data_IF_572895428517
#
_entry.id   IF_572895428517
#
_cell.length_a   1.000
_cell.length_b   1.000
_cell.length_c   1.000
_cell.angle_alpha   90.00
_cell.angle_beta   90.00
_cell.angle_gamma   90.00
#
_symmetry.space_group_name_H-M   'P 1'
#
loop_
_entity.id
_entity.type
_entity.pdbx_description
1 polymer ?
#
# COMPACT_ATOMS: atom_id res chain seq x y z
N UNK A 1 0.53 -15.06 -29.17
CA UNK A 1 1.92 -14.42 -29.77
C UNK A 1 2.66 -14.68 -28.72
N UNK A 2 3.56 -15.57 -28.69
CA UNK A 2 4.64 -15.95 -27.70
C UNK A 2 5.95 -15.61 -28.37
N UNK A 3 6.16 -14.23 -27.85
CA UNK A 3 7.91 -13.96 -28.37
C UNK A 3 8.77 -14.43 -27.11
N UNK A 4 8.79 -15.52 -26.90
CA UNK A 4 9.85 -16.08 -25.93
C UNK A 4 10.42 -14.91 -25.57
N UNK A 5 10.99 -14.68 -24.06
CA UNK A 5 11.88 -13.57 -23.54
C UNK A 5 13.57 -15.14 -24.22
N UNK A 6 14.44 -14.40 -25.41
CA UNK A 6 15.22 -15.61 -25.95
C UNK A 6 16.50 -15.41 -24.94
N UNK A 7 16.93 -14.22 -24.48
CA UNK A 7 17.78 -13.75 -23.43
C UNK A 7 17.05 -13.32 -22.37
N UNK A 8 18.06 -13.78 -20.72
CA UNK A 8 17.65 -13.19 -19.48
C UNK A 8 17.78 -12.16 -19.43
N UNK A 9 17.40 -10.48 -18.84
CA UNK A 9 17.21 -9.84 -18.69
C UNK A 9 18.28 -8.91 -17.92
N UNK A 10 19.40 -7.76 -18.44
CA UNK A 10 20.50 -7.15 -17.55
C UNK A 10 19.87 -6.49 -16.70
N UNK A 11 18.84 -5.61 -17.36
CA UNK A 11 18.46 -4.63 -16.52
C UNK A 11 16.84 -4.61 -16.02
N UNK A 12 16.37 -3.48 -15.31
CA UNK A 12 14.83 -3.83 -14.90
C UNK A 12 14.20 -2.43 -14.79
N UNK A 13 13.77 -2.02 -15.54
CA UNK A 13 13.35 -0.94 -15.19
C UNK A 13 11.75 -1.22 -14.62
N UNK A 14 11.32 0.03 -12.98
CA UNK A 14 9.97 -0.46 -12.66
C UNK A 14 9.08 0.96 -12.05
N UNK A 15 7.93 0.99 -12.33
CA UNK A 15 7.30 2.17 -12.19
C UNK A 15 6.30 1.58 -11.26
N UNK A 16 5.89 2.62 -10.22
CA UNK A 16 4.81 2.51 -8.96
C UNK A 16 4.25 3.68 -9.05
N UNK A 17 2.58 3.62 -9.47
CA UNK A 17 2.38 4.94 -9.21
C UNK A 17 0.66 5.05 -8.38
N UNK A 18 0.20 5.83 -7.64
CA UNK A 18 -1.33 5.84 -7.44
C UNK A 18 -1.73 6.70 -8.28
N UNK A 19 -2.74 6.29 -9.13
CA UNK A 19 -3.23 7.60 -10.08
C UNK A 19 -4.65 7.86 -10.00
N UNK A 20 -4.79 8.21 -9.09
CA UNK A 20 -6.40 8.56 -8.05
C UNK A 20 -7.35 9.28 -9.15
N UNK A 21 -7.71 7.56 -9.03
CA UNK A 21 -9.25 7.46 -10.62
C UNK A 21 -10.39 6.94 -9.80
N UNK A 22 -10.65 7.78 -8.55
CA UNK A 22 -12.03 7.14 -8.00
C UNK A 22 -12.99 7.71 -9.15
N UNK A 23 -14.09 7.08 -9.26
CA UNK A 23 -15.70 7.37 -10.04
C UNK A 23 -16.06 7.99 -9.47
N UNK A 24 -16.58 9.34 -10.17
CA UNK A 24 -16.96 10.65 -9.64
C UNK A 24 -16.49 11.32 -8.26
N UNK A 25 -15.14 10.56 -7.86
CA UNK A 25 -14.61 12.04 -6.99
C UNK A 25 -13.51 12.58 -7.98
N UNK A 26 -12.72 11.83 -8.17
CA UNK A 26 -11.23 12.61 -9.17
C UNK A 26 -11.89 13.36 -10.51
N UNK A 27 -11.19 14.58 -10.19
CA UNK A 27 -11.24 15.55 -11.11
C UNK A 27 -10.74 15.19 -12.31
N UNK A 28 -11.20 15.57 -13.94
CA UNK A 28 -10.48 14.88 -15.13
C UNK A 28 -10.15 13.55 -14.91
N UNK A 29 -10.91 12.98 -14.57
CA UNK A 29 -10.45 11.35 -14.24
C UNK A 29 -9.83 10.47 -15.85
N UNK A 30 -10.85 10.43 -16.87
CA UNK A 30 -10.91 9.93 -18.01
C UNK A 30 -9.30 10.31 -18.50
N UNK A 31 -9.34 12.20 -18.75
CA UNK A 31 -8.47 12.36 -19.36
C UNK A 31 -6.89 12.31 -19.25
N UNK A 32 -6.97 12.62 -17.78
CA UNK A 32 -5.68 12.08 -16.77
C UNK A 32 -5.03 10.63 -16.81
N UNK A 33 -6.37 9.67 -16.62
CA UNK A 33 -6.02 8.41 -16.83
C UNK A 33 -5.58 7.87 -18.24
N UNK A 34 -6.22 8.31 -19.06
CA UNK A 34 -5.25 8.30 -20.71
C UNK A 34 -3.86 8.63 -20.77
N UNK A 35 -4.08 9.95 -19.96
CA UNK A 35 -2.12 11.19 -20.35
C UNK A 35 -1.14 10.28 -19.60
N UNK A 36 -1.83 9.16 -18.33
CA UNK A 36 -0.77 8.43 -17.75
C UNK A 36 -0.56 7.07 -18.74
N UNK A 37 -1.33 6.73 -19.28
CA UNK A 37 -0.91 5.45 -20.15
C UNK A 37 -0.19 5.74 -21.43
N UNK A 38 -0.23 7.31 -21.93
CA UNK A 38 0.40 7.78 -22.66
C UNK A 38 1.92 8.26 -22.19
N UNK A 39 1.95 8.49 -21.16
CA UNK A 39 3.37 8.96 -20.36
C UNK A 39 4.04 7.56 -20.32
N UNK A 40 3.41 6.48 -19.79
CA UNK A 40 4.29 5.42 -19.47
C UNK A 40 4.45 4.63 -20.87
N UNK A 41 3.84 5.10 -22.07
CA UNK A 41 4.33 4.46 -23.34
C UNK A 41 5.24 4.90 -23.74
N UNK A 42 5.77 6.41 -23.62
CA UNK A 42 6.43 7.46 -23.91
C UNK A 42 7.90 7.50 -23.01
N UNK A 43 7.65 6.91 -21.97
CA UNK A 43 8.71 6.55 -20.42
C UNK A 43 10.35 6.13 -21.76
N UNK A 44 11.17 6.76 -21.43
CA UNK A 44 12.35 6.39 -21.83
C UNK A 44 13.45 6.98 -20.44
N UNK A 45 14.37 5.93 -19.66
CA UNK A 45 14.10 4.27 -20.43
C UNK A 45 12.66 3.67 -20.37
N UNK A 46 12.29 2.91 -21.30
CA UNK A 46 11.15 1.99 -21.34
C UNK A 46 11.08 1.17 -20.06
N UNK A 47 9.96 1.55 -19.41
CA UNK A 47 9.90 0.26 -18.39
C UNK A 47 9.42 -1.04 -18.80
N UNK A 48 9.60 -1.78 -17.79
CA UNK A 48 9.86 -3.22 -18.15
C UNK A 48 8.46 -3.79 -16.66
N UNK A 49 8.21 -3.14 -16.04
CA UNK A 49 7.58 -3.20 -14.78
C UNK A 49 6.44 -2.31 -14.40
N UNK A 50 5.46 -2.27 -14.35
CA UNK A 50 4.21 -0.73 -13.75
C UNK A 50 3.41 -1.51 -13.11
N UNK A 51 3.04 -0.53 -11.68
CA UNK A 51 2.42 -0.97 -10.49
C UNK A 51 1.71 0.16 -10.49
N UNK A 52 0.23 -0.05 -10.95
CA UNK A 52 -0.43 0.88 -10.76
C UNK A 52 -1.58 1.18 -9.13
N UNK A 53 -1.83 2.04 -8.49
CA UNK A 53 -2.85 2.21 -7.36
C UNK A 53 -4.09 3.15 -7.80
N UNK A 54 -5.15 2.61 -6.93
CA UNK A 54 -6.49 3.31 -7.52
C UNK A 54 -6.70 3.95 -9.05
N UNK A 55 -6.38 2.62 -9.97
CA UNK A 55 -7.16 2.50 -10.79
C UNK A 55 -8.16 1.26 -10.75
N UNK A 56 -9.30 2.68 -10.33
CA UNK A 56 -10.68 1.52 -10.13
C UNK A 56 -11.33 1.00 -10.94
N UNK A 57 -12.00 1.76 -12.21
CA UNK A 57 -12.50 0.88 -13.09
C UNK A 57 -12.10 0.25 -14.01
N UNK A 58 -12.48 -0.81 -14.62
CA UNK A 58 -12.44 -1.91 -15.85
C UNK A 58 -11.97 -0.59 -17.23
N UNK A 59 -12.80 0.52 -17.37
CA UNK A 59 -12.68 1.64 -18.50
C UNK A 59 -11.50 1.82 -18.36
N UNK A 60 -10.92 2.82 -17.19
CA UNK A 60 -9.65 3.15 -17.02
C UNK A 60 -8.66 2.59 -17.10
N UNK A 61 -8.70 0.73 -16.83
CA UNK A 61 -7.83 -0.08 -17.26
C UNK A 61 -7.37 -0.39 -18.64
N UNK A 62 -8.82 -0.30 -18.95
CA UNK A 62 -8.83 -0.68 -20.96
C UNK A 62 -8.16 0.21 -21.58
N UNK A 63 -8.13 1.64 -21.23
CA UNK A 63 -7.45 2.35 -21.68
C UNK A 63 -6.09 2.31 -21.40
N UNK A 64 -5.68 2.56 -20.66
CA UNK A 64 -4.12 2.43 -19.92
C UNK A 64 -3.58 1.08 -21.00
N UNK A 65 -4.19 -0.12 -21.10
CA UNK A 65 -3.84 -1.14 -21.77
C UNK A 65 -3.31 -0.88 -23.15
N UNK A 66 -4.97 -0.22 -23.93
CA UNK A 66 -4.55 0.42 -25.17
C UNK A 66 -3.51 0.99 -25.21
N UNK A 67 -2.82 2.21 -24.61
CA UNK A 67 -1.87 2.72 -25.12
C UNK A 67 -0.04 1.95 -24.67
N UNK A 68 -0.36 1.29 -23.76
CA UNK A 68 0.70 0.59 -23.09
C UNK A 68 1.22 -1.13 -23.72
N UNK A 69 0.50 -1.57 -24.01
CA UNK A 69 0.23 -2.50 -24.62
C UNK A 69 1.69 -3.51 -25.33
N UNK A 70 2.16 -2.50 -26.50
CA UNK A 70 3.09 -2.80 -27.38
C UNK A 70 4.19 -2.88 -26.35
N UNK A 71 4.33 -1.85 -25.49
CA UNK A 71 5.86 -2.08 -24.66
C UNK A 71 5.31 -3.02 -23.32
N UNK A 72 4.38 -3.22 -23.03
CA UNK A 72 3.83 -4.14 -21.84
C UNK A 72 2.51 -5.15 -22.13
N UNK A 73 2.64 -5.99 -22.93
CA UNK A 73 1.93 -7.12 -23.84
C UNK A 73 1.28 -7.67 -22.54
N UNK A 74 1.49 -7.78 -21.19
CA UNK A 74 1.16 -8.35 -20.25
C UNK A 74 0.39 -7.84 -19.30
N UNK A 75 -0.73 -7.74 -19.03
CA UNK A 75 -1.55 -6.87 -17.81
C UNK A 75 -2.59 -7.42 -17.11
N UNK A 76 -2.95 -7.21 -15.92
CA UNK A 76 -3.64 -7.58 -14.85
C UNK A 76 -4.03 -6.85 -14.41
N UNK A 77 -5.92 -6.50 -14.33
CA UNK A 77 -6.56 -6.23 -13.56
C UNK A 77 -6.91 -6.58 -12.12
N UNK A 78 -6.73 -6.46 -10.82
CA UNK A 78 -6.98 -6.89 -9.86
C UNK A 78 -8.25 -6.33 -9.25
N UNK A 79 -9.38 -7.86 -8.93
CA UNK A 79 -10.48 -7.45 -8.10
C UNK A 79 -10.40 -7.83 -7.22
N UNK A 80 -11.15 -6.84 -5.82
CA UNK A 80 -10.85 -7.60 -4.66
C UNK A 80 -12.36 -6.27 -3.85
N UNK A 81 -12.93 -6.42 -2.77
CA UNK A 81 -13.88 -5.85 -2.09
C UNK A 81 -15.18 -5.89 -2.96
N UNK A 82 -16.07 -4.80 -2.07
CA UNK A 82 -16.90 -4.64 -3.02
C UNK A 82 -16.63 -3.47 -4.45
N UNK A 83 -16.15 -2.36 -4.14
CA UNK A 83 -15.75 -1.49 -5.37
C UNK A 83 -14.73 -1.75 -6.05
N UNK A 84 -13.96 -2.70 -5.70
CA UNK A 84 -12.30 -3.45 -6.58
C UNK A 84 -11.34 -3.18 -5.71
N UNK A 85 -10.31 -3.60 -5.87
CA UNK A 85 -8.71 -3.39 -5.03
C UNK A 85 -8.40 -2.40 -5.75
N UNK A 86 -8.51 -1.83 -7.15
CA UNK A 86 -7.94 -0.22 -7.22
C UNK A 86 -6.17 -0.61 -7.86
N UNK A 87 -6.02 -2.01 -8.21
CA UNK A 87 -4.89 -2.41 -8.41
C UNK A 87 -4.57 -2.83 -9.62
N UNK A 88 -3.16 -2.84 -10.67
CA UNK A 88 -2.86 -3.31 -12.13
C UNK A 88 -1.48 -3.33 -11.87
N UNK A 89 -0.83 -4.53 -12.34
CA UNK A 89 0.27 -5.10 -12.67
C UNK A 89 0.16 -5.22 -14.59
N UNK A 90 1.27 -4.37 -14.84
CA UNK A 90 1.52 -4.69 -16.67
C UNK A 90 3.17 -5.04 -16.82
N UNK A 91 3.59 -5.48 -17.36
CA UNK A 91 4.30 -6.61 -17.74
C UNK A 91 5.09 -6.77 -19.05
N UNK A 92 6.50 -6.17 -19.10
CA UNK A 92 6.82 -6.68 -20.67
C UNK A 92 6.82 -8.34 -20.64
N UNK A 93 6.81 -9.01 -20.17
CA UNK A 93 6.86 -10.55 -19.68
C UNK A 93 5.67 -10.81 -19.03
N UNK A 94 5.37 -12.37 -19.85
CA UNK A 94 4.93 -13.32 -19.70
C UNK A 94 3.77 -13.25 -17.78
N UNK A 95 2.93 -13.05 -17.42
CA UNK A 95 2.50 -13.42 -15.65
C UNK A 95 2.12 -14.56 -16.21
N UNK A 96 2.98 -15.84 -15.21
CA UNK A 96 2.81 -17.26 -15.29
C UNK A 96 1.55 -17.63 -13.98
N UNK A 97 1.61 -16.81 -12.81
CA UNK A 97 0.88 -17.13 -11.79
C UNK A 97 0.56 -15.70 -11.49
N UNK A 98 -0.59 -15.52 -10.63
CA UNK A 98 -1.26 -14.47 -10.17
C UNK A 98 -2.18 -14.32 -9.16
N UNK A 99 -1.92 -14.13 -7.57
CA UNK A 99 -3.23 -13.85 -7.00
C UNK A 99 -3.70 -12.45 -6.38
N UNK A 100 -4.81 -11.94 -5.66
CA UNK A 100 -4.97 -10.95 -5.51
C UNK A 100 -5.24 -11.25 -3.37
N UNK A 101 -4.48 -10.80 -2.53
CA UNK A 101 -4.28 -11.29 -1.23
C UNK A 101 -5.07 -10.34 -0.16
N UNK A 102 -6.35 -9.85 0.05
CA UNK A 102 -7.36 -8.95 0.67
C UNK A 102 -6.79 -8.76 1.71
N UNK A 103 -6.45 -7.96 2.57
CA UNK A 103 -5.77 -7.92 3.57
C UNK A 103 -7.22 -8.23 4.32
N UNK A 104 -6.68 -9.22 6.06
CA UNK A 104 -7.75 -8.99 6.48
C UNK A 104 -8.94 -7.79 8.18
N UNK A 105 -7.92 -7.28 7.65
CA UNK A 105 -7.96 -5.77 8.43
C UNK A 105 -8.09 -4.95 7.58
N UNK A 106 -9.11 -4.09 7.03
CA UNK A 106 -9.59 -3.19 5.75
C UNK A 106 -10.26 -2.19 6.12
N UNK A 107 -10.30 -1.52 8.03
CA UNK A 107 -11.28 -0.71 8.13
C UNK A 107 -12.80 -1.19 8.61
N UNK A 108 -13.68 -0.21 8.93
CA UNK A 108 -14.83 -0.20 9.13
C UNK A 108 -15.86 -0.20 8.26
N UNK A 109 -17.06 -1.23 8.40
CA UNK A 109 -17.95 -0.74 7.29
C UNK A 109 -19.14 0.50 7.49
N UNK A 110 -18.94 0.73 8.84
CA UNK A 110 -19.64 2.00 9.89
C UNK A 110 -18.47 3.51 8.95
N UNK A 111 -17.31 3.18 8.60
CA UNK A 111 -16.51 4.13 8.06
C UNK A 111 -16.51 4.77 6.95
N UNK A 112 -18.13 4.41 6.03
CA UNK A 112 -18.38 4.53 4.42
C UNK A 112 -18.00 5.42 4.24
N UNK A 113 -17.65 7.11 4.94
CA UNK A 113 -17.01 8.21 4.07
C UNK A 113 -15.14 7.66 4.17
N UNK A 114 -14.92 6.96 4.70
CA UNK A 114 -13.56 6.46 4.48
C UNK A 114 -13.18 5.67 3.14
N UNK A 115 -14.03 4.43 2.97
CA UNK A 115 -14.10 3.72 1.69
C UNK A 115 -13.13 2.88 1.68
N UNK A 116 -12.07 2.42 2.84
CA UNK A 116 -11.12 1.85 2.41
C UNK A 116 -11.96 -0.10 3.03
N UNK A 117 -12.94 -0.19 3.93
CA UNK A 117 -13.32 -1.45 4.15
C UNK A 117 -14.21 -1.51 2.85
N UNK A 118 -14.79 -1.12 2.10
CA UNK A 118 -15.91 -1.36 0.98
C UNK A 118 -14.43 -1.89 -0.62
N UNK A 119 -13.66 -0.87 -0.85
CA UNK A 119 -12.66 -1.66 -1.66
C UNK A 119 -12.17 -2.89 -1.44
N UNK A 120 -11.33 -3.20 -0.08
CA UNK A 120 -10.88 -4.27 0.16
C UNK A 120 -9.32 -4.35 -0.25
N UNK A 121 -8.83 -3.52 0.75
CA UNK A 121 -6.94 -2.96 0.27
C UNK A 121 -6.27 -4.82 0.02
N UNK A 122 -5.48 -4.52 -0.43
CA UNK A 122 -4.99 -6.50 -0.48
C UNK A 122 -3.93 -5.88 -1.17
N UNK A 123 -2.50 -6.98 -1.61
CA UNK A 123 -1.58 -7.05 -2.20
C UNK A 123 -1.98 -8.13 -3.60
N UNK A 124 -1.81 -7.21 -4.63
CA UNK A 124 -2.04 -7.90 -6.21
C UNK A 124 -0.57 -8.61 -6.25
N UNK A 125 -0.02 -9.65 -6.12
CA UNK A 125 0.68 -10.76 -6.26
C UNK A 125 0.97 -11.06 -8.14
N UNK A 126 1.91 -11.14 -9.00
CA UNK A 126 2.19 -11.60 -10.09
C UNK A 126 3.41 -12.31 -9.76
N UNK A 127 3.84 -13.33 -10.54
CA UNK A 127 4.93 -14.00 -10.61
C UNK A 127 5.08 -13.91 -11.83
N UNK A 128 6.59 -13.32 -12.63
CA UNK A 128 6.94 -12.87 -14.16
C UNK A 128 7.68 -13.57 -14.65
N UNK A 129 7.80 -14.87 -15.42
CA UNK A 129 9.17 -14.95 -16.17
C UNK A 129 9.63 -14.17 -17.37
N UNK A 130 10.77 -13.64 -16.87
CA UNK A 130 11.26 -12.39 -17.25
C UNK A 130 12.31 -13.26 -18.40
N UNK A 131 12.87 -14.81 -18.59
CA UNK A 131 14.02 -15.00 -19.41
C UNK A 131 13.60 -16.30 -19.43
N UNK A 132 14.31 -17.21 -19.69
CA UNK A 132 14.16 -18.54 -20.24
C UNK A 132 14.84 -19.50 -19.26
N UNK A 133 15.84 -19.12 -18.30
CA UNK A 133 16.12 -19.69 -17.14
C UNK A 133 14.53 -19.83 -16.37
N UNK A 134 14.75 -21.35 -15.52
CA UNK A 134 14.51 -21.25 -14.38
C UNK A 134 14.19 -20.30 -13.20
N UNK A 135 15.34 -19.71 -13.06
CA UNK A 135 15.57 -18.65 -12.24
C UNK A 135 15.47 -17.31 -12.73
N UNK A 136 14.99 -16.60 -13.75
CA UNK A 136 14.90 -15.72 -14.12
C UNK A 136 12.83 -15.30 -13.93
N UNK A 137 12.90 -15.12 -12.17
CA UNK A 137 11.70 -15.15 -12.21
C UNK A 137 11.79 -13.52 -11.04
N UNK A 138 10.45 -12.85 -11.33
CA UNK A 138 10.30 -11.92 -10.50
C UNK A 138 9.04 -12.04 -9.80
N UNK A 139 9.25 -12.05 -8.40
CA UNK A 139 7.57 -11.60 -7.98
C UNK A 139 7.35 -10.54 -7.57
N UNK A 140 6.29 -9.87 -8.58
CA UNK A 140 6.04 -8.34 -7.70
C UNK A 140 4.95 -8.61 -7.20
N UNK A 141 4.99 -7.79 -5.83
CA UNK A 141 3.41 -7.18 -4.94
C UNK A 141 3.09 -5.79 -5.07
N UNK A 142 2.11 -5.59 -5.74
CA UNK A 142 1.74 -4.40 -5.81
C UNK A 142 0.93 -3.53 -4.51
N UNK A 143 0.64 -3.25 -3.64
CA UNK A 143 0.00 -2.70 -2.79
C UNK A 143 -0.82 -1.14 -2.54
N UNK A 144 -1.71 -1.32 -2.23
CA UNK A 144 -2.04 0.40 -1.59
C UNK A 144 -2.84 -0.16 -0.17
N UNK A 145 -1.74 0.22 1.08
CA UNK A 145 -1.87 0.16 2.64
C UNK A 145 -3.24 0.90 2.76
N UNK A 146 -3.53 0.94 4.02
CA UNK A 146 -4.71 1.68 4.81
C UNK A 146 -4.84 3.15 4.71
N UNK A 147 -5.08 3.83 4.91
CA UNK A 147 -5.00 5.85 4.79
C UNK A 147 -4.65 6.02 6.24
N UNK A 148 -3.53 6.71 6.39
CA UNK A 148 -3.81 7.60 7.82
C UNK A 148 -4.42 8.33 7.81
N UNK A 149 -5.87 8.46 8.44
CA UNK A 149 -6.75 9.44 8.23
C UNK A 149 -6.80 10.19 9.79
N UNK A 150 -5.82 9.50 10.59
CA UNK A 150 -5.51 10.09 11.89
C UNK A 150 -4.15 10.43 12.16
N UNK A 151 -3.53 11.24 13.05
CA UNK A 151 -2.20 11.20 13.59
C UNK A 151 -1.87 10.80 14.12
N UNK A 152 -1.13 10.19 14.48
CA UNK A 152 -1.11 9.20 16.18
C UNK A 152 -0.06 10.22 17.23
N UNK A 153 -0.33 10.00 18.10
CA UNK A 153 -1.11 8.55 18.83
C UNK A 153 -2.77 8.55 18.72
N UNK A 154 -3.29 8.83 18.16
CA UNK A 154 -5.21 9.28 18.17
C UNK A 154 -5.24 8.44 17.16
N UNK A 155 -4.24 7.96 16.28
CA UNK A 155 -4.81 6.77 15.03
C UNK A 155 -5.82 5.61 15.00
N UNK A 156 -7.02 5.68 15.23
CA UNK A 156 -8.07 4.36 15.20
C UNK A 156 -7.59 3.59 14.27
N UNK A 157 -6.91 3.34 13.43
CA UNK A 157 -6.66 2.51 12.41
C UNK A 157 -5.21 1.90 12.08
N UNK A 158 -4.33 2.46 12.98
CA UNK A 158 -2.42 1.81 13.29
C UNK A 158 -3.00 0.52 13.35
N UNK A 159 -3.30 -0.32 14.26
CA UNK A 159 -3.38 -1.73 14.03
C UNK A 159 -3.26 -2.30 12.51
N UNK A 160 -4.22 -1.31 11.96
CA UNK A 160 -5.18 -2.21 10.20
C UNK A 160 -3.40 -2.21 9.76
N UNK A 161 -3.26 -0.90 9.49
CA UNK A 161 -1.55 -0.85 8.74
C UNK A 161 -1.20 -1.70 9.23
N UNK A 162 -0.13 -1.83 10.85
CA UNK A 162 0.73 -2.74 11.07
C UNK A 162 0.26 -3.72 10.95
N UNK A 163 -0.88 -4.67 10.61
CA UNK A 163 -1.17 -5.77 10.69
C UNK A 163 -0.97 -6.19 8.74
N UNK A 164 -1.66 -4.61 8.05
CA UNK A 164 -1.18 -5.22 6.42
C UNK A 164 0.13 -5.27 5.90
N UNK A 165 1.31 -4.25 6.91
CA UNK A 165 2.53 -4.25 6.53
C UNK A 165 2.80 -5.67 6.91
N UNK A 166 3.08 -5.94 8.21
CA UNK A 166 2.66 -7.90 8.63
C UNK A 166 2.31 -8.92 7.65
N UNK A 167 1.40 -8.85 6.66
CA UNK A 167 0.98 -9.61 5.82
C UNK A 167 1.51 -9.11 4.73
N UNK A 168 2.09 -8.49 3.72
CA UNK A 168 2.84 -8.43 2.87
C UNK A 168 4.02 -8.87 2.84
N UNK A 169 4.79 -8.00 4.11
CA UNK A 169 5.87 -9.31 4.71
C UNK A 169 6.47 -10.76 4.77
N UNK A 170 5.26 -10.92 5.03
CA UNK A 170 5.07 -12.54 4.43
C UNK A 170 5.19 -13.19 3.54
N UNK A 171 4.56 -12.52 2.19
CA UNK A 171 4.45 -12.58 1.32
C UNK A 171 5.77 -12.28 0.47
N UNK A 172 6.34 -11.14 0.54
CA UNK A 172 7.60 -11.13 0.06
C UNK A 172 8.92 -11.60 0.75
N UNK A 173 8.51 -12.29 2.32
CA UNK A 173 10.04 -13.18 2.65
C UNK A 173 9.86 -14.34 1.60
N UNK A 174 8.15 -15.37 1.50
CA UNK A 174 7.93 -16.31 1.21
C UNK A 174 8.78 -16.62 -0.32
N UNK A 175 8.55 -15.20 -1.40
CA UNK A 175 8.99 -15.26 -2.39
C UNK A 175 10.64 -15.15 -2.42
N UNK A 176 11.19 -14.63 -1.68
CA UNK A 176 12.34 -14.72 -1.34
C UNK A 176 12.93 -16.02 -0.78
N UNK A 177 12.61 -16.85 0.26
CA UNK A 177 12.98 -18.09 0.05
C UNK A 177 12.61 -19.21 -1.01
N UNK A 178 12.48 -18.42 -2.20
CA UNK A 178 11.82 -19.66 -2.66
C UNK A 178 13.65 -18.63 -4.18
N UNK A 179 13.96 -17.87 -3.69
CA UNK A 179 15.34 -17.10 -4.45
C UNK A 179 14.98 -16.39 -5.80
N UNK A 180 13.66 -15.77 -5.78
CA UNK A 180 13.16 -14.97 -6.66
C UNK A 180 13.71 -13.94 -6.40
N UNK A 181 13.97 -13.06 -7.15
CA UNK A 181 13.43 -11.66 -7.47
C UNK A 181 12.34 -10.72 -6.86
N UNK A 182 12.26 -10.19 -5.69
CA UNK A 182 11.52 -9.95 -5.10
C UNK A 182 11.27 -8.33 -5.34
N UNK A 183 10.31 -7.89 -5.83
CA UNK A 183 9.59 -6.22 -5.56
C UNK A 183 8.62 -6.59 -5.27
N UNK A 184 8.52 -5.43 -3.92
CA UNK A 184 7.37 -4.86 -3.21
C UNK A 184 7.54 -3.66 -3.74
N UNK A 185 6.01 -3.22 -4.65
CA UNK A 185 5.67 -2.11 -4.48
C UNK A 185 4.63 -1.24 -4.63
N UNK A 186 4.06 0.49 -4.75
CA UNK A 186 2.74 0.63 -4.44
C UNK A 186 2.73 1.83 -3.47
N UNK A 187 1.83 2.26 -2.97
CA UNK A 187 1.25 2.99 -1.94
C UNK A 187 1.25 2.47 -1.03
N UNK A 188 1.99 2.74 0.07
CA UNK A 188 2.06 1.74 1.51
C UNK A 188 1.50 3.01 2.27
N UNK A 189 0.98 4.28 1.74
CA UNK A 189 0.31 5.13 3.09
C UNK A 189 1.41 4.78 4.70
N UNK A 190 2.69 5.43 4.30
CA UNK A 190 3.69 5.33 5.62
C UNK A 190 4.85 5.87 5.37
N UNK A 191 5.63 6.61 6.20
CA UNK A 191 6.02 7.47 6.08
C UNK A 191 7.86 6.44 6.32
N UNK A 192 8.88 6.80 5.76
CA UNK A 192 10.63 6.10 5.99
C UNK A 192 10.18 6.01 7.80
N UNK A 193 11.15 5.15 7.97
CA UNK A 193 11.49 4.31 9.40
C UNK A 193 10.00 4.20 10.25
N UNK A 194 9.19 4.61 9.63
CA UNK A 194 7.74 4.45 10.84
C UNK A 194 7.48 2.79 11.37
N UNK A 195 6.73 2.29 11.86
CA UNK A 195 6.69 1.06 12.38
C UNK A 195 6.40 0.11 11.44
N UNK A 196 5.68 0.47 10.11
CA UNK A 196 4.90 -0.38 8.69
C UNK A 196 6.19 -0.84 8.49
N UNK A 197 6.87 0.84 7.86
CA UNK A 197 8.03 0.48 7.25
C UNK A 197 9.15 -0.22 7.41
N UNK A 198 9.33 -0.55 9.04
CA UNK A 198 10.04 -1.65 9.99
C UNK A 198 9.83 -2.90 9.63
N UNK A 199 8.73 -2.72 9.91
CA UNK A 199 7.95 -4.52 10.08
C UNK A 199 8.89 -4.87 8.47
N UNK A 200 8.40 -4.41 7.29
CA UNK A 200 9.08 -4.60 6.11
C UNK A 200 10.23 -5.27 5.87
N UNK A 201 11.09 -4.08 6.34
CA UNK A 201 12.59 -4.41 6.28
C UNK A 201 13.20 -5.12 7.29
N UNK A 202 12.46 -5.31 8.43
CA UNK A 202 12.87 -6.02 9.19
C UNK A 202 12.57 -7.78 9.38
N UNK A 203 11.30 -7.93 8.78
CA UNK A 203 10.77 -9.80 8.33
C UNK A 203 10.56 -10.42 7.54
N UNK A 204 11.25 -9.47 6.08
CA UNK A 204 11.36 -9.56 4.72
C UNK A 204 12.99 -9.40 4.16
N UNK A 205 13.62 -10.14 3.50
CA UNK A 205 14.93 -9.21 2.68
C UNK A 205 14.54 -7.65 1.98
N UNK A 206 13.82 -7.61 1.70
CA UNK A 206 13.48 -6.45 0.61
C UNK A 206 13.75 -5.27 1.76
N UNK A 207 14.82 -4.39 0.39
CA UNK A 207 15.22 -2.90 1.26
C UNK A 207 14.61 -1.97 0.63
N UNK A 208 14.37 -1.01 0.98
CA UNK A 208 13.79 -0.01 0.29
C UNK A 208 14.61 1.51 -0.29
N UNK A 209 14.33 0.96 -1.90
CA UNK A 209 15.21 1.24 -2.64
C UNK A 209 15.51 2.93 -2.62
N UNK A 210 15.24 3.51 -2.12
CA UNK A 210 15.19 5.24 -1.95
C UNK A 210 16.32 5.46 -0.92
N UNK A 211 16.08 4.18 0.27
CA UNK A 211 17.30 4.93 1.69
C UNK A 211 18.17 3.73 1.20
N UNK A 212 18.42 3.19 0.27
CA UNK A 212 19.41 2.71 -0.10
C UNK A 212 20.68 4.02 -0.60
N UNK A 213 20.10 4.80 -1.50
CA UNK A 213 20.95 5.81 -2.64
C UNK A 213 20.83 7.06 -1.42
N UNK A 214 19.96 7.14 -0.57
CA UNK A 214 19.99 8.10 -0.15
C UNK A 214 19.20 7.89 2.22
N UNK A 215 20.22 7.29 2.47
CA UNK A 215 20.13 6.69 3.98
C UNK A 215 19.58 7.91 4.92
N UNK A 216 19.54 9.02 4.66
CA UNK A 216 19.23 10.40 5.07
C UNK A 216 18.25 10.93 4.69
N UNK A 217 17.11 10.78 3.99
CA UNK A 217 16.20 10.79 3.17
C UNK A 217 14.79 11.35 4.39
N UNK A 218 14.28 12.41 4.42
CA UNK A 218 13.28 12.70 5.17
C UNK A 218 12.54 11.58 5.54
N UNK A 219 12.37 11.23 7.06
CA UNK A 219 11.26 10.56 7.75
C UNK A 219 9.77 10.85 7.85
N UNK A 220 9.12 11.81 7.60
CA UNK A 220 7.90 12.84 7.37
C UNK A 220 7.95 14.26 6.71
N UNK A 221 6.82 14.41 6.82
CA UNK A 221 6.82 15.73 5.91
C UNK A 221 7.65 17.01 7.23
N UNK A 222 8.28 18.25 6.56
CA UNK A 222 9.12 18.84 7.54
C UNK A 222 8.42 19.55 8.25
N UNK A 223 7.50 19.52 8.29
CA UNK A 223 6.16 20.26 9.35
C UNK A 223 5.63 19.55 10.42
N UNK A 224 6.42 17.75 10.25
CA UNK A 224 6.09 16.83 11.40
C UNK A 224 6.78 16.70 12.06
N UNK A 225 6.22 16.57 13.52
CA UNK A 225 7.18 16.60 14.69
C UNK A 225 8.60 15.34 14.50
N UNK A 226 8.21 14.57 14.23
CA UNK A 226 9.92 13.35 13.85
C UNK A 226 10.60 14.06 13.16
N UNK A 227 10.40 15.09 12.15
CA UNK A 227 11.40 15.45 11.00
C UNK A 227 11.92 17.24 11.82
N UNK A 228 10.94 17.66 12.55
CA UNK A 228 11.33 19.26 13.33
C UNK A 228 12.13 18.21 14.76
N UNK A 229 11.93 17.87 15.02
CA UNK A 229 13.55 16.76 15.68
C UNK A 229 14.49 16.81 15.52
N UNK A 230 14.16 16.42 14.05
CA UNK A 230 15.77 16.47 13.29
C UNK A 230 16.83 17.21 13.17
N UNK A 231 16.08 18.99 13.23
CA UNK A 231 16.75 20.10 13.01
C UNK A 231 17.00 20.51 11.89
N UNK A 232 16.35 19.55 10.91
CA UNK A 232 17.17 20.04 9.33
C UNK A 232 16.74 21.32 9.07
N UNK A 233 16.74 21.74 7.75
CA UNK A 233 16.92 23.05 7.30
C UNK A 233 15.40 22.73 6.41
N UNK A 234 14.39 23.65 6.01
CA UNK A 234 13.10 23.68 5.22
C UNK A 234 13.60 22.74 4.12
N UNK A 235 13.08 21.84 3.05
CA UNK A 235 13.47 21.56 2.13
C UNK A 235 12.71 22.54 0.79
N UNK A 236 13.21 22.78 -0.11
CA UNK A 236 12.86 23.59 -1.16
C UNK A 236 11.75 21.94 -1.67
N UNK A 237 10.65 22.41 -2.59
CA UNK A 237 10.45 21.18 -3.44
C UNK A 237 11.17 20.50 -4.38
N UNK A 238 12.26 20.94 -4.94
CA UNK A 238 13.39 20.26 -5.80
C UNK A 238 14.05 19.52 -4.92
N UNK A 239 14.44 19.92 -3.37
CA UNK A 239 15.31 19.09 -2.79
C UNK A 239 14.41 17.65 -1.95
N UNK A 240 12.62 17.77 -2.17
CA UNK A 240 12.04 16.58 -1.74
C UNK A 240 11.80 15.92 -2.89
N UNK A 241 11.43 16.30 -4.06
CA UNK A 241 12.18 15.57 -4.69
C UNK A 241 12.88 14.79 -5.66
N UNK A 242 14.01 15.16 -4.96
CA UNK A 242 15.51 14.87 -5.80
C UNK A 242 16.49 13.82 -4.77
N UNK A 243 16.28 14.39 -3.62
CA UNK A 243 16.51 13.92 -2.07
C UNK A 243 15.85 13.44 -1.10
N UNK A 244 14.73 13.41 -0.85
CA UNK A 244 13.65 12.81 0.38
C UNK A 244 12.95 12.08 -1.07
N UNK A 245 12.81 12.11 -1.76
CA UNK A 245 11.75 11.26 -2.24
C UNK A 245 10.25 11.54 -2.41
N UNK A 246 9.91 12.70 -2.21
CA UNK A 246 8.75 13.07 -1.78
C UNK A 246 7.92 12.52 -3.07
N UNK A 247 6.78 12.01 -2.55
CA UNK A 247 6.09 11.51 -3.85
C UNK A 247 4.39 12.11 -3.95
N UNK A 248 4.05 12.56 -2.86
CA UNK A 248 2.78 13.50 -2.77
C UNK A 248 3.11 14.82 -1.60
N UNK A 249 1.76 15.50 -1.30
CA UNK A 249 1.72 17.11 -0.90
C UNK A 249 2.61 18.20 -1.19
N UNK A 250 3.63 17.74 -2.35
CA UNK A 250 4.35 18.94 -2.70
C UNK A 250 3.94 19.55 -3.36
N UNK A 251 4.00 21.35 -3.41
CA UNK A 251 3.97 22.00 -4.18
C UNK A 251 4.27 22.25 -5.86
N UNK A 252 4.72 21.16 -6.11
CA UNK A 252 4.60 21.18 -7.69
C UNK A 252 3.39 20.49 -8.03
N UNK A 253 3.00 19.93 -7.45
CA UNK A 253 1.87 19.18 -7.63
C UNK A 253 0.89 19.73 -7.62
N UNK A 254 -0.37 19.99 -8.67
CA UNK A 254 -1.30 20.71 -8.90
C UNK A 254 -2.34 20.94 -8.05
N UNK A 255 -2.43 19.45 -7.08
CA UNK A 255 -3.80 19.28 -6.37
C UNK A 255 -3.44 19.49 -5.26
N UNK A 256 -2.02 20.67 -4.60
CA UNK A 256 -1.91 20.50 -3.54
C UNK A 256 -1.66 22.50 -3.42
N UNK A 257 -2.09 22.86 -4.79
CA UNK A 257 -1.56 24.55 -4.78
C UNK A 257 -2.81 25.43 -3.93
N UNK A 258 -2.66 26.58 -3.65
CA UNK A 258 -3.62 27.48 -3.02
C UNK A 258 -4.46 27.53 -3.84
N UNK A 259 -5.65 28.45 -3.29
CA UNK A 259 -6.69 28.87 -4.28
C UNK A 259 -6.49 29.87 -5.24
N UNK A 260 -5.68 30.59 -5.16
CA UNK A 260 -5.43 31.59 -6.18
C UNK A 260 -4.75 30.69 -7.43
N UNK A 261 -3.60 29.72 -7.22
CA UNK A 261 -3.24 28.73 -8.56
C UNK A 261 -3.91 28.09 -8.82
N UNK A 262 -5.23 27.42 -8.19
CA UNK A 262 -6.00 26.60 -8.58
C UNK A 262 -7.11 27.48 -9.41
N UNK A 263 -7.24 28.93 -9.06
CA UNK A 263 -8.10 29.64 -9.96
C UNK A 263 -8.14 29.79 -11.37
N UNK A 264 -6.25 29.94 -11.15
CA UNK A 264 -5.68 30.32 -12.18
C UNK A 264 -5.44 29.14 -13.04
N UNK A 265 -5.22 27.87 -12.84
CA UNK A 265 -5.43 26.58 -13.41
C UNK A 265 -6.91 26.56 -14.15
N UNK A 266 -7.88 26.38 -13.59
CA UNK A 266 -9.13 26.63 -14.03
C UNK A 266 -9.78 27.32 -15.27
N UNK A 267 -9.17 28.14 -15.28
CA UNK A 267 -8.72 29.12 -16.34
C UNK A 267 -7.96 28.89 -17.68
N UNK A 268 -7.52 27.81 -17.54
CA UNK A 268 -6.68 27.79 -18.83
C UNK A 268 -5.14 28.05 -18.76
N UNK A 269 -4.81 29.06 -17.29
CA UNK A 269 -3.34 29.29 -17.12
C UNK A 269 -2.35 28.03 -16.83
N UNK A 270 -1.57 28.10 -17.49
CA UNK A 270 0.13 27.34 -17.63
C UNK A 270 0.74 27.88 -15.98
N UNK A 271 0.11 27.81 -15.47
CA UNK A 271 0.92 28.47 -13.77
C UNK A 271 2.51 27.55 -13.50
N UNK A 272 3.58 28.32 -13.13
CA UNK A 272 4.73 27.75 -13.30
C UNK A 272 5.23 28.14 -11.55
N UNK A 273 5.52 26.81 -11.13
CA UNK A 273 6.28 26.88 -9.39
C UNK A 273 7.31 27.05 -10.00
N UNK A 274 8.05 27.56 -8.94
CA UNK A 274 9.70 27.81 -8.91
C UNK A 274 10.36 26.36 -7.93
N UNK A 275 10.81 25.59 -8.31
CA UNK A 275 11.83 24.33 -7.67
C UNK A 275 11.84 24.80 -6.38
N UNK A 276 12.26 25.83 -6.61
CA UNK A 276 13.18 26.61 -4.83
C UNK A 276 12.22 27.01 -3.72
N UNK A 277 10.88 26.98 -4.12
CA UNK A 277 9.95 27.10 -3.14
C UNK A 277 9.64 26.15 -1.91
N UNK A 278 9.33 26.67 -0.54
CA UNK A 278 9.49 25.84 0.65
C UNK A 278 8.74 25.09 0.17
N UNK A 279 8.67 23.76 0.99
CA UNK A 279 8.04 22.93 0.72
C UNK A 279 7.73 22.15 1.94
N UNK A 280 6.51 22.45 2.92
CA UNK A 280 6.70 22.36 4.22
C UNK A 280 5.75 20.99 4.53
N UNK A 281 5.08 20.22 3.27
CA UNK A 281 4.27 19.47 3.46
C UNK A 281 4.61 18.11 2.93
N UNK A 282 4.95 18.13 1.52
CA UNK A 282 5.75 16.69 0.71
C UNK A 282 6.35 15.69 1.89
N UNK A 283 5.85 14.71 1.33
CA UNK A 283 6.55 13.30 2.18
C UNK A 283 6.67 11.96 0.83
N UNK A 284 7.39 11.26 1.48
CA UNK A 284 7.17 9.97 0.27
C UNK A 284 6.27 8.90 1.34
N UNK A 285 5.76 8.79 0.39
CA UNK A 285 4.29 7.24 0.28
C UNK A 285 4.54 6.03 -0.14
N UNK A 286 4.60 6.44 -1.80
CA UNK A 286 5.19 5.73 -2.09
C UNK A 286 6.49 5.04 -2.34
N UNK A 287 6.66 3.65 -2.46
CA UNK A 287 7.63 2.68 -2.43
C UNK A 287 8.24 2.06 -3.46
N UNK A 288 8.97 1.66 -3.56
CA UNK A 288 9.62 0.63 -4.31
C UNK A 288 11.15 0.22 -3.39
N UNK A 289 10.57 -1.83 -3.20
CA UNK A 289 11.40 -2.79 -2.16
C UNK A 289 11.47 -3.48 -3.27
N UNK A 290 13.15 -3.92 -3.03
CA UNK A 290 13.53 -5.05 -3.43
C UNK A 290 14.44 -6.04 -2.66
N UNK A 291 14.49 -7.14 -2.82
CA UNK A 291 15.25 -8.26 -2.70
C UNK A 291 16.01 -9.12 -3.77
N UNK A 292 17.47 -9.58 -3.84
CA UNK A 292 17.46 -9.95 -5.11
C UNK A 292 17.93 -11.58 -4.46
N UNK A 293 18.12 -12.51 -5.29
CA UNK A 293 18.46 -13.92 -5.03
C UNK A 293 19.67 -13.95 -4.70
N UNK A 294 20.43 -14.46 -3.92
CA UNK A 294 21.92 -14.62 -3.46
C UNK A 294 22.36 -16.20 -4.08
N UNK A 295 23.33 -15.65 -4.21
CA UNK A 295 24.61 -17.27 -4.35
C UNK A 295 25.28 -17.16 -3.58
N UNK A 296 26.36 -18.44 -3.00
CA UNK A 296 27.22 -18.35 -2.26
C UNK A 296 27.97 -19.48 -2.90
N UNK A 297 29.24 -18.62 -3.54
CA UNK A 297 30.08 -19.57 -3.74
C UNK A 297 31.22 -20.44 -2.91
N UNK A 298 30.72 -21.63 -3.10
CA UNK A 298 30.94 -22.77 -2.02
C UNK A 298 32.71 -22.92 -2.09
N UNK A 299 33.39 -22.43 -3.39
CA UNK A 299 34.87 -22.48 -3.14
C UNK A 299 35.19 -21.36 -2.07
N UNK A 300 34.68 -20.06 -3.04
CA UNK A 300 35.26 -18.79 -2.07
C UNK A 300 34.48 -18.73 -0.67
N UNK A 301 33.69 -18.63 -0.81
CA UNK A 301 32.68 -18.68 0.28
C UNK A 301 31.61 -17.47 0.66
N UNK A 302 31.87 -16.58 -0.81
CA UNK A 302 31.31 -15.54 -0.89
C UNK A 302 30.20 -15.15 -1.57
N UNK A 303 29.47 -14.48 -0.91
CA UNK A 303 27.97 -14.36 -1.31
C UNK A 303 27.63 -12.94 -2.16
N UNK A 304 27.45 -13.52 -3.09
CA UNK A 304 27.04 -12.21 -4.37
C UNK A 304 25.54 -12.23 -4.53
N UNK A 305 25.10 -10.96 -5.11
CA UNK A 305 23.55 -10.53 -4.99
C UNK A 305 23.97 -10.63 -6.63
N UNK A 306 22.53 -11.09 -7.39
CA UNK A 306 22.17 -11.23 -8.74
C UNK A 306 21.51 -10.40 -9.37
N UNK A 307 20.51 -9.12 -8.32
CA UNK A 307 20.38 -8.11 -8.63
C UNK A 307 20.63 -6.86 -7.99
N UNK A 308 21.25 -6.02 -8.09
CA UNK A 308 21.38 -4.58 -7.78
C UNK A 308 20.55 -3.34 -7.95
N UNK A 309 20.89 -2.76 -7.23
CA UNK A 309 19.80 -1.25 -7.62
C UNK A 309 21.10 -0.45 -8.12
N UNK A 310 20.36 0.27 -9.16
CA UNK A 310 21.30 1.08 -9.95
C UNK A 310 21.07 2.76 -9.51
N UNK A 311 19.88 2.93 -9.76
CA UNK A 311 18.90 4.60 -9.61
C UNK A 311 17.52 4.45 -9.17
N UNK A 312 17.25 4.86 -8.14
CA UNK A 312 15.80 5.50 -8.27
C UNK A 312 15.37 7.08 -8.45
N UNK A 313 14.44 7.29 -8.62
CA UNK A 313 14.06 8.64 -8.93
C UNK A 313 12.55 8.98 -9.03
N UNK A 314 11.93 9.97 -8.43
CA UNK A 314 11.08 10.57 -8.55
C UNK A 314 10.50 10.47 -10.18
N UNK A 315 9.14 10.38 -10.44
CA UNK A 315 8.75 10.64 -11.87
C UNK A 315 7.06 11.01 -12.27
N UNK A 316 6.64 10.83 -13.38
CA UNK A 316 5.03 11.37 -13.60
C UNK A 316 5.28 12.80 -12.87
N UNK A 317 6.26 13.57 -12.96
CA UNK A 317 6.36 15.23 -12.38
C UNK A 317 5.45 15.77 -13.48
N UNK A 318 5.06 15.13 -14.75
CA UNK A 318 4.69 16.38 -15.93
C UNK A 318 3.22 16.65 -15.40
N UNK A 319 2.97 17.74 -16.06
CA UNK A 319 1.72 18.17 -16.04
C UNK A 319 0.80 17.44 -17.16
N UNK A 320 -0.36 17.25 -17.19
CA UNK A 320 -1.22 17.24 -18.84
C UNK A 320 -1.08 18.21 -19.77
N UNK A 321 -0.53 18.02 -21.26
CA UNK A 321 -0.27 18.93 -21.71
C UNK A 321 -1.03 20.10 -22.23
N UNK A 322 -2.28 19.48 -22.29
CA UNK A 322 -3.68 20.96 -22.89
C UNK A 322 -4.02 21.46 -21.24
N UNK A 323 -4.04 20.20 -19.95
CA UNK A 323 -5.36 20.57 -18.99
C UNK A 323 -4.37 21.57 -17.86
N UNK A 324 -3.09 21.18 -18.04
CA UNK A 324 -1.88 21.83 -17.55
C UNK A 324 -1.75 21.56 -15.55
N UNK A 325 -2.81 20.05 -15.43
CA UNK A 325 -2.81 19.84 -14.00
C UNK A 325 -2.26 18.69 -13.92
N UNK A 326 -1.53 18.17 -12.61
CA UNK A 326 -0.57 16.70 -12.50
C UNK A 326 -1.55 15.89 -12.60
N UNK A 327 -0.47 14.59 -13.16
CA UNK A 327 -1.48 13.46 -14.22
C UNK A 327 -1.92 12.47 -12.64
N UNK A 328 -1.32 12.78 -11.34
CA UNK A 328 -2.48 12.42 -10.31
C UNK A 328 -1.98 12.73 -8.46
N UNK A 329 -2.55 12.94 -7.68
CA UNK A 329 -2.15 13.94 -6.59
C UNK A 329 -0.62 13.16 -6.15
N UNK A 330 -0.77 11.96 -6.51
CA UNK A 330 0.97 11.37 -6.40
C UNK A 330 1.77 11.90 -7.38
N UNK A 331 3.02 11.55 -7.01
CA UNK A 331 4.28 11.47 -8.38
C UNK A 331 4.51 9.95 -8.40
N UNK A 332 4.86 9.22 -9.57
CA UNK A 332 5.67 7.87 -9.88
C UNK A 332 6.81 8.03 -8.50
N UNK A 333 6.96 6.56 -7.85
CA UNK A 333 8.22 6.34 -7.77
C UNK A 333 8.98 5.03 -8.68
N UNK A 334 10.72 5.67 -9.16
CA UNK A 334 11.36 4.35 -10.28
C UNK A 334 12.12 4.06 -9.50
N UNK A 335 12.36 2.55 -10.20
CA UNK A 335 13.32 2.11 -9.69
C UNK A 335 14.19 1.48 -11.18
N UNK A 336 15.44 1.49 -11.15
CA UNK A 336 16.11 0.39 -12.94
C UNK A 336 17.39 -0.56 -11.55
N UNK A 337 16.99 -1.48 -11.78
CA UNK A 337 17.31 -2.79 -11.00
C UNK A 337 18.70 -3.31 -12.10
N UNK A 338 19.83 -3.66 -12.46
CA UNK A 338 21.06 -4.51 -12.97
C UNK A 338 21.34 -6.04 -12.66
N UNK A 339 21.27 -6.83 -13.39
CA UNK A 339 21.90 -7.87 -13.25
C UNK A 339 23.36 -8.05 -13.49
N UNK A 340 23.81 -8.37 -12.23
CA UNK A 340 25.66 -8.77 -11.97
C UNK A 340 25.92 -9.73 -12.90
N UNK A 341 26.77 -9.31 -13.83
CA UNK A 341 27.81 -10.49 -14.80
C UNK A 341 28.56 -11.48 -14.48
N UNK A 342 28.60 -11.72 -12.94
CA UNK A 342 29.84 -12.90 -12.54
C UNK A 342 28.58 -14.01 -11.37
N UNK A 343 26.85 -13.80 -11.36
CA UNK A 343 26.73 -14.80 -11.70
C UNK A 343 26.92 -16.27 -12.25
N UNK A 344 27.37 -17.32 -11.33
CA UNK A 344 27.68 -18.38 -12.15
C UNK A 344 26.28 -19.02 -12.21
N UNK A 345 26.04 -19.60 -13.98
CA UNK A 345 25.10 -20.38 -14.01
C UNK A 345 25.62 -22.08 -13.61
N UNK A 346 25.50 -22.18 -12.25
CA UNK A 346 26.01 -24.09 -12.07
C UNK A 346 26.01 -23.60 -10.34
N UNK A 347 25.77 -23.86 -9.29
CA UNK A 347 25.86 -24.21 -8.64
C UNK A 347 24.12 -24.22 -7.65
N UNK A 348 23.08 -25.00 -7.45
CA UNK A 348 22.22 -25.12 -6.38
C UNK A 348 22.74 -25.18 -5.05
N UNK A 349 22.67 -24.20 -4.82
CA UNK A 349 22.40 -24.36 -3.31
C UNK A 349 20.88 -24.80 -2.60
N UNK A 350 21.22 -25.71 -1.70
CA UNK A 350 19.69 -26.17 -1.19
C UNK A 350 19.79 -24.81 0.18
N UNK A 351 18.43 -24.07 -0.06
CA UNK A 351 17.42 -22.83 0.42
C UNK A 351 18.77 -23.19 2.18
N UNK A 352 19.00 -21.90 2.23
CA UNK A 352 19.91 -21.62 3.33
C UNK A 352 18.91 -20.51 3.99
N UNK A 353 18.21 -21.01 4.67
CA UNK A 353 17.20 -20.36 6.32
C UNK A 353 17.67 -19.12 5.84
N UNK A 354 16.77 -18.12 5.72
CA UNK A 354 17.23 -16.76 5.10
C UNK A 354 16.97 -16.40 7.07
N UNK A 355 18.14 -15.75 6.98
CA UNK A 355 18.49 -15.37 8.22
C UNK A 355 17.32 -14.41 9.30
N UNK A 356 16.97 -15.12 10.35
CA UNK A 356 15.32 -14.26 10.88
C UNK A 356 16.03 -13.01 11.73
N UNK A 357 15.91 -11.85 11.03
CA UNK A 357 15.78 -10.67 12.22
C UNK A 357 14.14 -10.09 12.48
N UNK A 358 15.10 -9.32 13.90
CA UNK A 358 13.72 -9.29 14.56
C UNK A 358 14.09 -7.67 15.18
N UNK A 359 12.54 -6.81 14.99
CA UNK A 359 12.60 -5.90 15.94
C UNK A 359 12.85 -6.12 17.54
N UNK A 360 13.12 -4.50 17.95
CA UNK A 360 13.41 -4.65 19.47
C UNK A 360 12.13 -5.11 20.00
N UNK A 361 11.98 -5.87 21.51
CA UNK A 361 11.22 -6.80 22.06
C UNK A 361 10.09 -5.75 22.23
N UNK A 362 10.42 -4.53 23.07
CA UNK A 362 9.83 -3.73 23.37
C UNK A 362 8.63 -3.03 22.29
N UNK A 363 9.07 -3.49 20.87
CA UNK A 363 8.23 -2.89 19.68
C UNK A 363 7.14 -3.64 19.39
N UNK A 364 7.23 -5.02 19.49
CA UNK A 364 6.22 -6.03 19.97
C UNK A 364 4.75 -6.01 20.81
N UNK A 365 5.68 -5.43 22.09
CA UNK A 365 4.72 -5.17 23.45
C UNK A 365 4.28 -4.45 23.01
N UNK A 366 3.79 -2.89 22.11
CA UNK A 366 3.63 -2.08 22.04
C UNK A 366 2.39 -2.40 20.91
N UNK A 367 3.26 -3.35 19.92
CA UNK A 367 1.92 -3.97 18.63
C UNK A 367 0.83 -4.79 19.57
N UNK A 368 1.10 -5.33 20.34
CA UNK A 368 0.81 -6.54 20.78
C UNK A 368 -0.46 -5.38 22.34
N UNK A 369 0.30 -4.43 22.41
CA UNK A 369 -0.81 -3.44 23.85
C UNK A 369 -1.60 -2.79 22.48
N UNK A 370 -1.58 -2.00 21.70
CA UNK A 370 -2.25 -1.61 20.68
C UNK A 370 -2.89 -2.57 19.96
N UNK A 371 -2.82 -3.56 19.79
CA UNK A 371 -3.87 -4.44 19.06
C UNK A 371 -4.70 -5.14 20.03
N UNK A 372 -4.74 -5.57 21.53
CA UNK A 372 -5.69 -5.15 22.92
C UNK A 372 -6.57 -4.33 22.54
N UNK A 373 -5.75 -3.28 22.51
CA UNK A 373 -6.37 -1.80 22.45
C UNK A 373 -7.72 -1.59 21.60
N UNK A 374 -7.63 -2.22 20.59
CA UNK A 374 -8.28 -2.12 19.36
C UNK A 374 -9.46 -3.18 19.86
N UNK A 375 -8.91 -4.48 19.95
CA UNK A 375 -9.88 -5.79 20.20
C UNK A 375 -10.99 -5.01 21.17
N UNK A 376 -10.36 -4.83 22.57
CA UNK A 376 -11.37 -3.76 23.50
C UNK A 376 -12.36 -3.10 23.54
N UNK A 377 -11.80 -2.37 22.38
CA UNK A 377 -12.93 -1.20 21.81
C UNK A 377 -13.95 -2.10 21.28
N UNK A 378 -13.59 -2.89 20.25
CA UNK A 378 -14.51 -3.72 19.41
C UNK A 378 -15.51 -4.59 20.09
N UNK A 379 -15.02 -5.12 20.99
CA UNK A 379 -16.04 -6.08 22.10
C UNK A 379 -16.98 -5.11 22.72
N UNK A 380 -17.04 -3.87 22.78
CA UNK A 380 -18.09 -3.06 23.61
C UNK A 380 -18.63 -2.16 22.08
N UNK A 381 -18.43 -2.02 21.15
CA UNK A 381 -18.98 -1.40 19.95
C UNK A 381 -20.11 -2.59 19.67
N UNK A 382 -19.66 -3.98 19.46
CA UNK A 382 -20.00 -5.28 19.15
C UNK A 382 -21.60 -5.30 20.39
N UNK A 383 -21.61 -5.11 21.45
CA UNK A 383 -22.27 -4.87 22.04
C UNK A 383 -23.25 -4.24 22.45
N UNK A 384 -22.66 -2.82 22.27
CA UNK A 384 -23.57 -1.17 21.35
C UNK A 384 -24.18 -1.65 20.72
N UNK A 385 -23.76 -2.32 19.30
CA UNK A 385 -24.30 -2.50 17.98
C UNK A 385 -25.70 -3.13 18.22
N UNK A 386 -25.07 -4.73 19.06
CA UNK A 386 -26.28 -5.29 19.16
C UNK A 386 -27.34 -5.22 20.08
N UNK A 387 -27.23 -4.49 21.22
CA UNK A 387 -27.97 -3.90 21.78
C UNK A 387 -28.68 -2.91 21.32
N UNK A 388 -28.13 -2.25 20.28
CA UNK A 388 -28.95 -0.93 19.20
C UNK A 388 -29.98 -1.97 18.76
N UNK A 389 -29.97 -2.88 17.88
CA UNK A 389 -30.78 -3.77 17.39
C UNK A 389 -32.01 -4.12 18.16
N UNK A 390 -31.52 -4.60 19.41
CA UNK A 390 -32.68 -5.36 20.03
C UNK A 390 -34.00 -3.79 20.51
N UNK A 391 -33.07 -3.08 20.80
CA UNK A 391 -33.71 -1.68 20.98
C UNK A 391 -34.82 -0.94 19.75
N UNK A 392 -34.20 -0.89 18.36
CA UNK A 392 -34.97 -0.86 17.34
C UNK A 392 -36.08 -1.44 17.26
N UNK A 393 -36.09 -2.81 17.07
CA UNK A 393 -36.82 -4.02 17.12
C UNK A 393 -38.12 -3.60 18.00
N UNK A 394 -37.77 -3.49 19.42
CA UNK A 394 -38.56 -3.02 20.40
C UNK A 394 -39.21 -1.82 19.88
N UNK A 395 -39.26 -0.89 19.85
CA UNK A 395 -39.08 0.46 18.89
C UNK A 395 -40.41 0.29 18.35
N UNK A 396 -39.60 -0.33 17.17
CA UNK A 396 -40.23 -0.64 16.03
C UNK A 396 -42.10 -1.35 16.17
N UNK A 397 -41.87 -2.61 17.02
CA UNK A 397 -42.83 -3.27 17.84
C UNK A 397 -44.16 -2.69 18.03
N UNK A 398 -43.74 -1.55 19.16
CA UNK A 398 -44.14 -0.33 19.90
C UNK A 398 -45.21 0.64 19.07
N UNK A 399 -44.22 1.12 17.96
CA UNK A 399 -44.78 1.77 16.56
C UNK A 399 -45.70 1.24 16.16
N UNK A 400 -45.66 -0.05 15.56
CA UNK A 400 -46.74 -0.69 14.80
C UNK A 400 -48.18 -0.89 15.52
N UNK A 401 -47.37 -1.69 16.97
CA UNK A 401 -48.62 -1.89 17.88
C UNK A 401 -50.01 -0.13 18.14
N UNK A 402 -49.00 1.10 18.29
CA UNK A 402 -49.29 2.17 18.21
C UNK A 402 -50.40 2.97 17.65
N UNK A 403 -49.84 2.22 15.64
CA UNK A 403 -50.51 2.54 14.88
C UNK A 403 -52.32 2.12 14.60
N UNK A 404 -52.45 1.06 15.57
CA UNK A 404 -53.88 1.00 15.74
C UNK A 404 -54.58 1.48 16.79
N UNK A 405 -54.51 2.36 17.37
CA UNK A 405 -54.53 3.31 18.21
C UNK A 405 -54.27 4.86 17.96
N UNK A 406 -53.86 5.23 16.87
CA UNK A 406 -53.71 6.13 16.70
C UNK A 406 -54.89 7.39 15.75
N UNK A 407 -55.15 8.37 16.32
CA UNK A 407 -56.35 9.40 16.66
C UNK A 407 -56.22 9.90 14.85
N UNK A 408 -55.34 9.94 14.17
CA UNK A 408 -55.17 10.76 13.03
C UNK A 408 -53.93 10.00 12.12
N UNK A 409 -54.78 10.04 10.77
CA UNK A 409 -53.87 9.30 9.80
C UNK A 409 -52.19 9.79 9.96
N UNK A 410 -52.31 11.30 10.13
CA UNK A 410 -50.78 11.70 10.58
C UNK A 410 -49.77 11.14 11.55
N UNK A 411 -50.56 10.77 12.81
CA UNK A 411 -49.74 9.80 13.65
C UNK A 411 -49.59 9.07 13.71
N UNK A 412 -50.33 8.11 12.80
CA UNK A 412 -49.93 6.39 12.30
C UNK A 412 -48.46 6.68 11.23
N UNK A 413 -48.55 7.86 10.17
CA UNK A 413 -47.79 8.25 8.75
C UNK A 413 -46.33 8.27 10.10
N UNK A 414 -46.49 9.14 11.06
CA UNK A 414 -44.93 9.12 11.74
C UNK A 414 -44.63 8.14 12.52
N UNK A 415 -45.15 7.12 13.28
CA UNK A 415 -44.96 5.81 14.26
C UNK A 415 -44.46 5.03 12.75
N UNK A 416 -45.10 4.96 11.85
CA UNK A 416 -44.90 3.68 10.66
C UNK A 416 -43.06 4.65 9.96
N UNK A 417 -42.92 5.99 9.96
CA UNK A 417 -42.15 6.65 9.37
C UNK A 417 -40.88 6.02 10.55
N UNK A 418 -41.14 6.38 11.71
CA UNK A 418 -40.30 6.05 12.91
C UNK A 418 -39.74 4.74 12.49
N UNK A 419 -40.75 3.78 12.38
CA UNK A 419 -40.44 2.08 13.01
C UNK A 419 -39.49 1.78 11.87
N UNK A 420 -39.87 2.43 10.49
CA UNK A 420 -39.11 2.00 9.21
C UNK A 420 -37.90 2.41 9.25
N UNK A 421 -37.63 3.85 9.45
CA UNK A 421 -36.12 4.27 9.59
C UNK A 421 -35.07 3.55 11.16
N UNK A 422 -35.75 3.77 12.30
CA UNK A 422 -35.54 2.86 13.38
C UNK A 422 -34.95 1.26 12.92
N UNK A 423 -35.46 0.55 12.52
CA UNK A 423 -35.40 -0.96 12.57
C UNK A 423 -34.32 -0.55 10.93
N UNK A 424 -34.27 0.08 10.15
CA UNK A 424 -33.61 -0.69 8.96
C UNK A 424 -32.17 0.12 9.73
N UNK A 425 -31.64 1.11 10.36
CA UNK A 425 -30.76 1.82 11.37
C UNK A 425 -30.27 0.43 12.51
N UNK A 426 -30.79 -0.18 13.10
CA UNK A 426 -30.95 -1.10 13.82
C UNK A 426 -30.08 -2.31 13.39
N UNK A 427 -31.49 -2.88 12.48
CA UNK A 427 -30.74 -4.27 11.23
C UNK A 427 -29.05 -3.79 10.68
N UNK A 428 -29.08 -2.71 10.31
CA UNK A 428 -27.34 -1.95 9.61
C UNK A 428 -26.59 -2.48 10.85
N UNK A 429 -26.84 -1.93 12.07
CA UNK A 429 -26.25 -1.85 13.44
C UNK A 429 -25.77 -3.56 13.93
N UNK A 430 -26.57 -4.39 14.02
CA UNK A 430 -27.32 -5.66 14.06
C UNK A 430 -26.40 -6.46 13.35
N UNK A 431 -26.36 -6.59 11.97
CA UNK A 431 -25.00 -6.90 10.71
C UNK A 431 -23.72 -6.55 11.31
N UNK A 432 -23.46 -5.42 11.64
CA UNK A 432 -22.31 -4.97 11.79
C UNK A 432 -22.08 -5.65 13.48
N UNK A 433 -22.75 -5.55 14.31
CA UNK A 433 -22.12 -6.19 15.46
C UNK A 433 -22.13 -7.88 15.49
N UNK A 434 -23.34 -8.64 15.29
CA UNK A 434 -23.35 -9.95 14.87
C UNK A 434 -22.53 -11.05 14.10
N UNK A 435 -22.05 -10.20 13.00
CA UNK A 435 -21.17 -10.55 11.23
C UNK A 435 -19.65 -9.85 11.54
N UNK A 436 -19.78 -8.55 11.06
CA UNK A 436 -18.74 -7.74 11.09
C UNK A 436 -17.69 -8.09 12.02
N UNK A 437 -18.08 -7.76 13.24
CA UNK A 437 -17.08 -7.31 14.67
C UNK A 437 -16.80 -8.79 14.73
N UNK A 438 -17.52 -9.70 14.74
CA UNK A 438 -17.08 -11.12 14.79
C UNK A 438 -15.95 -11.66 13.99
N UNK A 439 -15.76 -11.08 12.74
CA UNK A 439 -15.05 -11.63 11.58
C UNK A 439 -13.72 -10.52 11.82
N UNK A 440 -13.68 -9.53 12.61
CA UNK A 440 -12.42 -8.33 13.40
C UNK A 440 -12.13 -8.92 13.87
N UNK A 441 -12.70 -9.55 15.02
CA UNK A 441 -11.90 -10.31 16.45
C UNK A 441 -11.46 -11.64 15.96
N UNK A 442 -11.99 -12.34 14.67
CA UNK A 442 -10.93 -13.44 14.62
C UNK A 442 -9.94 -13.43 13.66
N UNK A 443 -9.98 -12.07 13.00
CA UNK A 443 -8.31 -11.82 12.33
C UNK A 443 -7.20 -10.74 12.93
N UNK A 444 -7.97 -10.21 14.40
CA UNK A 444 -6.84 -9.36 15.20
C UNK A 444 -6.03 -10.77 15.96
N UNK A 445 -7.45 -12.21 15.89
CA UNK A 445 -6.70 -12.84 16.67
C UNK A 445 -5.10 -13.72 16.14
N UNK A 446 -5.56 -13.85 15.07
CA UNK A 446 -4.71 -14.38 13.91
C UNK A 446 -3.67 -13.73 13.99
N UNK A 447 -3.62 -12.40 13.92
CA UNK A 447 -2.24 -11.70 13.73
C UNK A 447 -1.83 -11.34 15.27
N UNK A 448 -2.45 -11.55 16.39
CA UNK A 448 -1.63 -11.05 17.55
C UNK A 448 -1.04 -12.73 17.37
N UNK A 449 -1.50 -13.57 17.50
CA UNK A 449 -0.79 -14.90 17.65
C UNK A 449 0.28 -14.96 16.58
N UNK A 450 0.57 -14.56 15.35
CA UNK A 450 1.74 -14.66 14.68
C UNK A 450 3.14 -13.53 15.32
N UNK A 451 2.45 -12.56 15.80
CA UNK A 451 3.51 -11.51 16.30
C UNK A 451 3.54 -11.90 17.94
N UNK A 452 3.02 -12.69 18.90
CA UNK A 452 3.44 -13.27 19.56
C UNK A 452 4.51 -14.30 19.41
N UNK A 453 3.64 -15.64 18.73
CA UNK A 453 5.26 -16.22 18.18
C UNK A 453 6.52 -15.79 17.63
N UNK A 454 6.61 -14.81 17.34
CA UNK A 454 7.26 -13.89 16.68
C UNK A 454 8.29 -13.42 17.61
N UNK A 455 7.61 -12.62 18.35
CA UNK A 455 8.37 -12.19 19.79
C UNK A 455 9.08 -13.40 20.51
N UNK A 456 8.50 -13.96 20.99
CA UNK A 456 8.58 -15.27 21.36
C UNK A 456 10.23 -16.16 21.44
N UNK A 457 10.09 -16.22 19.56
CA UNK A 457 11.68 -16.82 18.93
C UNK A 457 12.13 -15.70 18.85
N UNK A 458 11.62 -14.24 19.39
CA UNK A 458 12.92 -13.08 19.41
C UNK A 458 13.78 -13.12 20.61
N UNK A 459 13.13 -13.32 22.01
CA UNK A 459 13.61 -13.98 22.99
C UNK A 459 14.30 -15.12 23.16
N UNK A 460 13.86 -16.20 22.39
CA UNK A 460 14.37 -17.02 22.83
C UNK A 460 16.07 -16.54 22.04
N UNK A 461 16.29 -16.05 20.90
CA UNK A 461 17.22 -15.67 20.15
C UNK A 461 18.08 -14.88 21.38
N UNK A 462 18.12 -14.13 21.69
CA UNK A 462 18.43 -12.81 22.68
C UNK A 462 18.93 -13.79 23.18
N UNK A 463 17.85 -14.79 24.15
CA UNK A 463 18.83 -15.56 25.57
C UNK A 463 20.23 -16.59 25.04
N UNK A 464 19.88 -17.23 24.02
CA UNK A 464 21.10 -17.79 23.11
C UNK A 464 22.25 -17.21 23.16
N UNK A 465 22.25 -15.84 22.31
CA UNK A 465 22.94 -15.06 21.86
C UNK A 465 24.44 -14.78 23.32
N UNK A 466 23.30 -14.65 24.80
CA UNK A 466 23.77 -13.69 26.21
C UNK A 466 24.78 -15.16 26.53
N UNK A 467 24.03 -16.54 26.23
CA UNK A 467 24.83 -17.48 27.36
C UNK A 467 25.82 -17.94 26.17
N UNK A 468 25.57 -17.46 25.41
CA UNK A 468 27.27 -17.59 24.28
C UNK A 468 28.51 -17.01 24.38
N UNK A 469 27.65 -15.92 25.14
CA UNK A 469 28.86 -14.75 25.08
C UNK A 469 29.35 -14.94 26.67
N UNK A 470 28.55 -15.28 27.36
CA UNK A 470 29.14 -15.77 28.82
C UNK A 470 30.05 -17.12 29.47
N UNK A 471 30.16 -18.10 28.14
CA UNK A 471 30.81 -19.13 28.30
C UNK A 471 32.17 -18.80 27.68
N UNK A 472 32.65 -17.97 26.88
CA UNK A 472 34.04 -17.44 26.23
C UNK A 472 34.74 -16.00 27.34
#
# INVERSE_FOLDING_TARGET
MVLEASQSPSSLRVISLNCWGLKFISTLRNERLTEIGVQIAAASPRPDIVGLQECWTQQDYNVIREKTQHILPYGKFYHSGIFGGGLVILSRWPIIESNMVRYPLNGRPAAFYRGDWFVGKGVACARIQMGPSPRDIAEVFCTHLHAPYEAEPHDSYICHRTAQAWEITKLMRGAAERGHLVIGMGDFNMVPLSLAHRIIETHSPVRDVWRILHPESSIGAAKDKVEQLRGVPMPSAQFNMTVNGATCDSELNSWRWNKQQQKRLTKGENVQIDPAVPDPNAKRLDYVFFSSGRYHNPETKEETAEWELKEANVGMEMRHPTLHCSLSDHFSVEATLTRSVVAPSAVELPPSALPERYLPIEIYDEILATTLKYQVRERIQRKLRIGHFFYQLSVSIGCLIGVWWAPRNYVAFILMLLSTVGLSVGVIDGLMGFLFVGSEIRALKEFEWEVRNTRERALAKAKAAKTSSEGR
#
